data_IF_297072624131
#
_entry.id   IF_297072624131
#
_cell.length_a   1.000
_cell.length_b   1.000
_cell.length_c   1.000
_cell.angle_alpha   90.00
_cell.angle_beta   90.00
_cell.angle_gamma   90.00
#
_symmetry.space_group_name_H-M   'P 1'
#
loop_
_entity.id
_entity.type
_entity.pdbx_description
1 polymer ?
#
# COMPACT_ATOMS: atom_id res chain seq x y z
N UNK A 1 0.18 34.59 -68.94
CA UNK A 1 1.90 34.04 -69.16
C UNK A 1 2.61 34.85 -68.96
N UNK A 2 2.23 36.45 -70.10
CA UNK A 2 2.79 37.45 -70.62
C UNK A 2 2.74 38.42 -69.29
N UNK A 3 1.78 38.84 -68.33
CA UNK A 3 1.58 39.13 -67.22
C UNK A 3 2.15 38.63 -65.97
N UNK A 4 2.35 37.34 -66.43
CA UNK A 4 3.00 36.93 -65.35
C UNK A 4 4.66 36.96 -65.43
N UNK A 5 5.20 37.20 -66.69
CA UNK A 5 6.38 37.55 -66.94
C UNK A 5 6.76 38.88 -66.41
N UNK A 6 5.65 39.95 -66.32
CA UNK A 6 6.03 41.14 -66.12
C UNK A 6 5.93 41.53 -64.02
N UNK A 7 5.38 40.61 -63.74
CA UNK A 7 5.36 40.24 -62.84
C UNK A 7 6.97 40.15 -61.88
N UNK A 8 7.49 39.47 -62.53
CA UNK A 8 8.79 39.03 -62.03
C UNK A 8 9.71 39.57 -62.81
N UNK A 9 9.52 40.66 -63.17
CA UNK A 9 10.68 41.92 -63.77
C UNK A 9 11.01 42.02 -65.13
N UNK A 10 10.48 40.86 -65.87
CA UNK A 10 10.71 40.73 -67.21
C UNK A 10 10.01 41.90 -67.99
N UNK A 11 11.12 42.80 -68.99
CA UNK A 11 10.28 43.85 -69.53
C UNK A 11 9.55 43.33 -70.98
N UNK A 12 8.68 43.61 -71.31
CA UNK A 12 7.92 42.93 -72.10
C UNK A 12 7.98 44.23 -73.40
N UNK A 13 8.19 45.16 -73.39
CA UNK A 13 8.02 46.50 -74.41
C UNK A 13 9.66 45.86 -75.54
N UNK A 14 9.41 45.22 -76.62
CA UNK A 14 9.92 45.00 -78.11
C UNK A 14 11.05 44.33 -77.63
N UNK A 15 10.57 43.24 -77.49
CA UNK A 15 11.67 41.53 -77.64
C UNK A 15 11.98 40.93 -79.01
N UNK A 16 12.82 40.73 -79.56
CA UNK A 16 12.75 40.16 -81.17
C UNK A 16 12.85 38.41 -80.37
N UNK A 17 12.44 37.99 -81.50
CA UNK A 17 12.39 36.35 -81.27
C UNK A 17 13.79 35.58 -80.75
N UNK A 18 14.88 36.46 -81.06
CA UNK A 18 15.83 35.82 -80.36
C UNK A 18 16.40 36.09 -78.76
N UNK A 19 15.35 37.48 -78.77
CA UNK A 19 15.45 37.99 -77.17
C UNK A 19 14.29 37.23 -76.06
N UNK A 20 13.29 36.74 -76.91
CA UNK A 20 12.37 36.17 -76.27
C UNK A 20 12.57 35.14 -75.91
N UNK A 21 13.53 34.10 -76.87
CA UNK A 21 14.16 32.46 -76.32
C UNK A 21 15.12 32.66 -75.80
N UNK A 22 16.22 33.63 -75.41
CA UNK A 22 17.05 33.67 -74.69
C UNK A 22 16.28 34.33 -73.31
N UNK A 23 15.36 35.09 -72.85
CA UNK A 23 14.84 35.22 -71.91
C UNK A 23 13.88 34.22 -71.01
N UNK A 24 13.09 33.01 -72.51
CA UNK A 24 12.33 32.01 -71.77
C UNK A 24 13.56 30.98 -71.58
N UNK A 25 15.09 30.92 -72.03
CA UNK A 25 15.76 29.75 -71.32
C UNK A 25 16.40 30.22 -70.00
N UNK A 26 16.38 31.56 -69.69
CA UNK A 26 17.07 32.26 -68.35
C UNK A 26 15.74 32.17 -67.28
N UNK A 27 14.74 32.05 -68.02
CA UNK A 27 13.52 31.98 -66.88
C UNK A 27 13.47 30.96 -66.53
N UNK A 28 13.61 29.75 -67.48
CA UNK A 28 13.23 28.23 -67.32
C UNK A 28 14.39 27.50 -66.30
N UNK A 29 16.14 27.87 -66.47
CA UNK A 29 17.13 27.94 -66.11
C UNK A 29 16.62 28.90 -63.99
N UNK A 30 16.13 29.93 -64.02
CA UNK A 30 16.03 30.28 -62.77
C UNK A 30 14.74 29.76 -61.77
N UNK A 31 13.96 29.32 -62.62
CA UNK A 31 12.79 28.23 -61.77
C UNK A 31 13.02 26.51 -61.90
N UNK A 32 14.08 26.26 -62.73
CA UNK A 32 15.16 25.01 -61.65
C UNK A 32 15.73 25.16 -61.07
N UNK A 33 16.34 26.34 -61.03
CA UNK A 33 17.30 26.69 -59.77
C UNK A 33 16.56 26.84 -58.86
N UNK A 34 15.28 27.81 -58.68
CA UNK A 34 14.52 28.15 -57.35
C UNK A 34 13.83 26.52 -56.78
N UNK A 35 13.33 25.88 -58.04
CA UNK A 35 13.24 24.30 -57.30
C UNK A 35 13.76 23.80 -56.61
N UNK A 36 15.50 23.54 -57.51
CA UNK A 36 16.19 22.62 -56.66
C UNK A 36 16.54 23.18 -55.61
N UNK A 37 16.39 24.55 -55.34
CA UNK A 37 16.67 24.81 -53.89
C UNK A 37 15.55 24.56 -53.07
N UNK A 38 14.56 25.07 -53.04
CA UNK A 38 13.37 24.68 -52.18
C UNK A 38 13.10 23.12 -52.11
N UNK A 39 13.48 22.22 -53.07
CA UNK A 39 13.30 20.73 -52.96
C UNK A 39 14.59 20.72 -51.86
N UNK A 40 16.04 21.31 -51.87
CA UNK A 40 16.73 21.20 -51.06
C UNK A 40 16.25 21.43 -49.71
N UNK A 41 15.80 22.60 -49.79
CA UNK A 41 15.32 23.20 -47.87
C UNK A 41 13.97 22.32 -47.58
N UNK A 42 13.34 21.59 -48.38
CA UNK A 42 11.91 20.82 -47.83
C UNK A 42 12.68 19.50 -47.15
N UNK A 43 13.67 18.98 -48.00
CA UNK A 43 14.24 17.79 -47.92
C UNK A 43 15.04 17.66 -46.40
N UNK A 44 15.72 19.36 -45.65
CA UNK A 44 16.15 19.31 -45.28
C UNK A 44 15.09 19.37 -43.82
N UNK A 45 14.20 20.26 -43.73
CA UNK A 45 13.38 20.34 -42.82
C UNK A 45 12.71 19.00 -42.54
N UNK A 46 12.51 17.86 -43.17
CA UNK A 46 11.91 17.00 -43.53
C UNK A 46 13.20 15.99 -42.66
N UNK A 47 13.96 15.73 -42.80
CA UNK A 47 15.30 15.39 -41.90
C UNK A 47 15.48 15.84 -40.40
N UNK A 48 15.49 17.27 -40.00
CA UNK A 48 15.26 17.90 -39.03
C UNK A 48 14.28 17.81 -38.14
N UNK A 49 13.24 17.25 -38.62
CA UNK A 49 11.83 16.69 -38.16
C UNK A 49 12.15 15.39 -37.85
N UNK A 50 12.58 14.54 -38.61
CA UNK A 50 12.76 13.04 -38.03
C UNK A 50 13.72 12.85 -37.00
N UNK A 51 14.84 13.99 -37.00
CA UNK A 51 15.62 13.73 -35.88
C UNK A 51 15.46 14.39 -34.70
N UNK A 52 14.58 15.47 -34.63
CA UNK A 52 13.95 15.86 -33.58
C UNK A 52 12.88 15.06 -33.20
N UNK A 53 12.37 14.09 -33.87
CA UNK A 53 11.16 12.85 -33.34
C UNK A 53 11.91 12.15 -32.47
N UNK A 54 13.19 11.57 -33.25
CA UNK A 54 13.48 10.69 -32.43
C UNK A 54 14.42 11.35 -31.20
N UNK A 55 14.99 12.26 -31.18
CA UNK A 55 15.95 12.57 -29.86
C UNK A 55 14.37 12.97 -28.60
N UNK A 56 12.89 13.19 -28.97
CA UNK A 56 12.20 13.62 -28.22
C UNK A 56 11.93 12.11 -27.74
N UNK A 57 12.02 10.79 -28.34
CA UNK A 57 11.35 10.24 -27.82
C UNK A 57 12.69 9.50 -26.95
N UNK A 58 13.76 9.46 -27.02
CA UNK A 58 14.98 9.17 -26.55
C UNK A 58 15.29 10.13 -24.99
N UNK A 59 14.55 11.49 -25.02
CA UNK A 59 14.82 11.80 -23.86
C UNK A 59 13.25 11.40 -23.11
N UNK A 60 12.00 11.33 -23.80
CA UNK A 60 10.90 10.94 -23.33
C UNK A 60 11.37 9.32 -21.89
N UNK A 61 12.15 8.59 -22.80
CA UNK A 61 12.61 7.41 -22.22
C UNK A 61 13.75 7.39 -20.89
N UNK A 62 14.11 8.77 -21.08
CA UNK A 62 15.22 9.22 -20.41
C UNK A 62 14.73 9.49 -18.97
N UNK A 63 13.23 10.72 -19.40
CA UNK A 63 12.76 11.33 -18.17
C UNK A 63 12.17 10.42 -17.25
N UNK A 64 11.17 9.35 -18.00
CA UNK A 64 10.99 8.31 -17.16
C UNK A 64 12.09 7.19 -16.18
N UNK A 65 12.73 7.13 -17.05
CA UNK A 65 14.27 6.19 -16.34
C UNK A 65 14.07 7.25 -15.16
N UNK A 66 14.48 8.53 -15.28
CA UNK A 66 15.13 9.35 -14.35
C UNK A 66 14.07 9.75 -13.12
N UNK A 67 12.40 9.48 -13.36
CA UNK A 67 11.72 9.79 -12.78
C UNK A 67 11.48 7.70 -11.40
N UNK A 68 11.84 7.27 -12.31
CA UNK A 68 11.98 5.79 -11.32
C UNK A 68 13.11 5.95 -10.46
N UNK A 69 13.93 6.46 -11.05
CA UNK A 69 15.44 6.50 -10.19
C UNK A 69 14.97 7.44 -9.31
N UNK A 70 14.65 8.71 -9.30
CA UNK A 70 14.55 9.50 -8.41
C UNK A 70 13.74 8.68 -7.31
N UNK A 71 12.49 8.38 -7.80
CA UNK A 71 11.97 7.59 -6.87
C UNK A 71 11.84 6.68 -6.31
N UNK A 72 12.91 5.44 -6.37
CA UNK A 72 13.81 4.68 -5.91
C UNK A 72 14.94 5.09 -4.71
N UNK A 73 15.59 5.97 -5.35
CA UNK A 73 16.39 7.03 -4.30
C UNK A 73 15.77 7.50 -3.13
N UNK A 74 14.86 7.93 -3.17
CA UNK A 74 13.67 8.41 -1.97
C UNK A 74 13.36 7.39 -1.41
N UNK A 75 12.98 6.21 -1.81
CA UNK A 75 12.06 4.94 -0.60
C UNK A 75 13.61 4.26 -0.24
N UNK A 76 15.01 4.10 -0.82
CA UNK A 76 16.07 3.59 -0.35
C UNK A 76 16.79 4.69 0.59
N UNK A 77 16.14 5.66 0.55
CA UNK A 77 16.84 6.65 1.92
C UNK A 77 16.68 5.80 3.26
N UNK A 78 17.71 6.75 3.97
CA UNK A 78 18.08 5.72 5.69
C UNK A 78 16.92 5.80 6.46
N UNK A 79 16.53 6.30 6.41
CA UNK A 79 15.34 6.96 6.72
C UNK A 79 13.50 6.58 6.23
N UNK A 80 13.52 6.39 4.20
CA UNK A 80 12.52 6.08 4.08
C UNK A 80 12.22 4.54 3.99
N UNK A 81 13.45 3.80 3.78
CA UNK A 81 12.93 2.08 3.38
C UNK A 81 12.07 1.54 4.34
N UNK A 82 12.99 2.14 5.89
CA UNK A 82 12.50 1.17 7.28
C UNK A 82 11.25 2.21 7.75
N UNK A 83 10.81 2.91 7.36
CA UNK A 83 9.68 3.53 7.41
C UNK A 83 8.57 2.54 6.56
N UNK A 84 8.63 2.51 5.08
CA UNK A 84 7.65 1.59 4.62
C UNK A 84 7.97 0.30 4.95
N UNK A 85 8.87 -0.32 5.39
CA UNK A 85 9.17 -1.87 5.74
C UNK A 85 8.43 -1.85 7.24
N UNK A 86 8.61 -1.06 8.46
CA UNK A 86 7.80 -0.32 9.43
C UNK A 86 6.19 -0.63 9.10
N UNK A 87 5.51 0.04 8.26
CA UNK A 87 4.55 0.25 7.76
C UNK A 87 3.55 -0.52 6.90
N UNK A 88 4.46 -1.25 5.95
CA UNK A 88 3.57 -2.44 5.48
C UNK A 88 3.92 -4.07 6.54
N UNK A 89 4.80 -4.02 7.18
CA UNK A 89 4.69 -4.89 8.31
C UNK A 89 3.46 -5.00 9.60
N UNK A 90 3.29 -3.58 9.84
CA UNK A 90 1.92 -3.06 10.21
C UNK A 90 0.58 -2.93 9.61
N UNK A 91 0.69 -2.64 8.52
CA UNK A 91 -0.63 -3.09 7.18
C UNK A 91 -0.85 -4.77 7.80
N UNK A 92 -0.02 -5.53 7.17
CA UNK A 92 -0.16 -7.21 7.54
C UNK A 92 -0.94 -7.11 8.59
N UNK A 93 0.00 -6.91 10.34
CA UNK A 93 -0.39 -7.13 11.35
C UNK A 93 -1.77 -6.76 11.67
N UNK A 94 -2.25 -5.73 11.06
CA UNK A 94 -3.69 -5.11 10.84
C UNK A 94 -4.66 -5.93 10.55
N UNK A 95 -4.42 -6.57 9.21
CA UNK A 95 -5.12 -7.21 8.53
C UNK A 95 -5.35 -8.55 9.07
N UNK A 96 -4.66 -9.43 9.59
CA UNK A 96 -4.87 -10.73 10.23
C UNK A 96 -4.84 -10.32 11.73
N UNK A 97 -5.05 -9.29 12.53
CA UNK A 97 -5.46 -8.89 13.86
C UNK A 97 -7.32 -8.58 13.50
N UNK A 98 -7.36 -7.69 12.29
CA UNK A 98 -8.63 -7.49 12.17
C UNK A 98 -9.71 -8.92 11.67
N UNK A 99 -9.56 -9.62 11.40
CA UNK A 99 -9.93 -11.22 11.24
C UNK A 99 -10.01 -11.56 12.04
N UNK A 100 -9.66 -11.45 13.63
CA UNK A 100 -9.11 -12.56 14.24
C UNK A 100 -10.08 -11.53 15.32
N UNK A 101 -10.12 -10.07 15.67
CA UNK A 101 -11.10 -9.50 16.07
C UNK A 101 -12.32 -9.57 15.15
N UNK A 102 -13.05 -9.24 14.45
CA UNK A 102 -14.35 -9.15 13.43
C UNK A 102 -14.19 -11.05 14.31
N UNK A 103 -14.04 -12.23 14.13
CA UNK A 103 -14.61 -13.52 15.23
C UNK A 103 -14.52 -13.20 16.59
N UNK A 104 -13.92 -13.18 17.26
CA UNK A 104 -13.81 -13.00 18.85
C UNK A 104 -14.88 -11.81 18.88
N UNK A 105 -15.53 -10.90 18.55
CA UNK A 105 -16.40 -9.93 18.62
C UNK A 105 -17.52 -10.09 17.95
N UNK A 106 -18.04 -11.29 17.48
CA UNK A 106 -19.28 -11.75 16.65
C UNK A 106 -19.33 -10.84 15.54
N UNK A 107 -18.21 -10.46 14.94
CA UNK A 107 -18.55 -9.83 13.57
C UNK A 107 -18.60 -8.32 13.57
N UNK A 108 -19.13 -7.93 15.11
CA UNK A 108 -19.17 -5.86 15.72
C UNK A 108 -18.01 -5.21 15.14
N UNK A 109 -16.53 -5.75 14.89
CA UNK A 109 -15.33 -4.71 15.24
C UNK A 109 -14.13 -5.49 14.08
N UNK A 110 -13.71 -4.65 13.23
CA UNK A 110 -12.81 -4.77 12.46
C UNK A 110 -11.53 -3.52 13.26
N UNK A 111 -10.18 -4.49 13.01
CA UNK A 111 -9.39 -3.38 13.52
C UNK A 111 -8.44 -2.75 11.89
N UNK A 112 -8.74 -1.41 12.12
CA UNK A 112 -7.72 -0.43 10.96
C UNK A 112 -6.71 0.10 11.52
N UNK A 113 -5.65 0.90 10.85
CA UNK A 113 -5.13 2.23 11.51
C UNK A 113 -4.70 3.68 10.74
N UNK A 114 -4.16 4.42 10.73
CA UNK A 114 -4.12 5.71 9.89
C UNK A 114 -2.84 6.31 10.71
N UNK A 115 -1.85 6.45 9.96
CA UNK A 115 -0.72 7.12 10.51
C UNK A 115 -0.02 6.64 11.55
N UNK A 116 -0.38 5.42 11.30
CA UNK A 116 0.37 4.40 13.07
C UNK A 116 -0.52 4.27 14.21
N UNK A 117 -1.91 5.02 14.14
CA UNK A 117 -2.71 4.99 15.58
C UNK A 117 -3.77 3.95 14.86
N UNK A 118 -3.60 3.15 15.62
CA UNK A 118 -5.02 2.07 15.73
C UNK A 118 -6.49 2.64 16.09
N UNK A 119 -7.43 2.33 14.89
CA UNK A 119 -8.68 2.98 14.82
C UNK A 119 -9.26 1.33 14.71
N UNK A 120 -10.83 1.47 15.51
CA UNK A 120 -11.63 0.28 15.08
C UNK A 120 -13.08 0.98 14.45
N UNK A 121 -13.56 -0.01 13.45
CA UNK A 121 -14.87 -0.13 13.02
C UNK A 121 -15.73 -0.54 13.46
N UNK A 122 -16.54 0.33 14.01
CA UNK A 122 -17.87 -0.52 14.59
C UNK A 122 -18.87 -0.92 13.52
N UNK A 123 -19.43 -1.98 12.90
CA UNK A 123 -20.46 -2.41 12.40
C UNK A 123 -21.93 -2.21 12.79
N UNK A 124 -21.98 -2.14 14.13
CA UNK A 124 -22.99 -1.88 14.82
C UNK A 124 -23.39 -0.25 14.73
N UNK A 125 -22.50 0.91 14.53
CA UNK A 125 -23.13 1.97 14.44
C UNK A 125 -22.01 2.60 13.02
N UNK A 126 -23.18 2.18 12.04
CA UNK A 126 -22.59 2.65 10.47
C UNK A 126 -21.51 2.47 10.44
N UNK A 127 -20.43 1.69 10.30
CA UNK A 127 -18.79 1.32 10.22
C UNK A 127 -18.49 2.62 11.09
N UNK A 128 -18.37 3.20 11.85
CA UNK A 128 -18.62 4.36 12.71
C UNK A 128 -16.41 4.06 12.65
N UNK A 129 -15.89 4.77 12.17
CA UNK A 129 -14.02 4.51 12.61
C UNK A 129 -14.38 5.39 13.60
N UNK A 130 -13.34 4.84 14.95
CA UNK A 130 -13.07 5.73 16.52
C UNK A 130 -11.90 5.02 17.33
N UNK A 131 -11.09 5.96 17.48
CA UNK A 131 -9.76 5.70 18.35
C UNK A 131 -9.91 4.69 19.35
N UNK A 132 -8.98 3.47 19.10
CA UNK A 132 -8.91 1.63 20.48
C UNK A 132 -9.07 2.85 21.97
N UNK A 133 -8.70 3.83 21.94
CA UNK A 133 -8.94 4.14 23.84
C UNK A 133 -10.05 4.63 23.80
N UNK A 134 -11.45 4.32 23.05
CA UNK A 134 -12.99 4.74 23.10
C UNK A 134 -13.07 3.23 23.32
N UNK A 135 -12.51 2.28 23.70
CA UNK A 135 -13.29 0.77 23.77
C UNK A 135 -13.30 0.63 25.22
N UNK A 136 -14.68 -0.06 25.62
CA UNK A 136 -14.83 -1.14 26.61
C UNK A 136 -13.63 -1.67 27.34
N UNK A 137 -13.31 -1.79 28.44
CA UNK A 137 -12.60 -2.61 28.99
C UNK A 137 -12.35 -3.76 28.46
N UNK A 138 -13.82 -5.17 27.89
CA UNK A 138 -14.34 -6.05 27.55
C UNK A 138 -13.68 -5.78 25.97
N UNK A 139 -13.81 -4.80 25.26
CA UNK A 139 -13.68 -4.59 23.83
C UNK A 139 -12.02 -4.50 23.78
N UNK A 140 -11.59 -3.87 24.44
CA UNK A 140 -10.43 -3.31 24.72
C UNK A 140 -9.42 -4.92 24.88
N UNK A 141 -10.20 -5.52 26.05
CA UNK A 141 -9.32 -7.20 25.61
C UNK A 141 -9.11 -7.77 24.14
N UNK A 142 -10.86 -7.94 23.88
CA UNK A 142 -10.66 -8.70 22.30
C UNK A 142 -9.90 -7.93 21.31
N UNK A 143 -9.48 -6.50 21.17
CA UNK A 143 -8.84 -5.87 20.35
C UNK A 143 -7.43 -6.10 20.55
N UNK A 144 -6.54 -6.47 22.22
CA UNK A 144 -5.51 -6.66 22.63
C UNK A 144 -5.50 -8.21 22.20
N UNK A 145 -6.06 -8.67 22.24
CA UNK A 145 -6.05 -10.40 22.13
C UNK A 145 -6.05 -10.66 21.11
N UNK A 146 -6.92 -10.33 19.54
CA UNK A 146 -6.49 -9.98 18.15
C UNK A 146 -4.64 -9.64 17.88
N UNK A 147 -4.94 -8.49 18.13
CA UNK A 147 -2.94 -8.12 18.03
C UNK A 147 -2.06 -9.05 18.20
N UNK A 148 -2.32 -9.74 19.37
CA UNK A 148 -1.58 -10.97 20.31
C UNK A 148 -1.33 -12.25 19.35
N UNK A 149 -2.18 -12.37 19.26
CA UNK A 149 -2.64 -13.78 17.52
C UNK A 149 -1.78 -13.50 16.67
N UNK A 150 -2.45 -12.31 15.99
CA UNK A 150 -1.67 -12.12 14.73
C UNK A 150 -0.20 -11.91 14.50
N UNK A 151 0.28 -11.20 16.15
CA UNK A 151 1.61 -11.23 16.10
C UNK A 151 2.37 -12.20 16.07
N UNK A 152 1.59 -13.18 17.08
CA UNK A 152 2.18 -14.70 17.20
C UNK A 152 2.04 -15.18 15.69
N UNK A 153 1.28 -15.14 15.37
CA UNK A 153 0.94 -15.86 14.01
C UNK A 153 2.01 -15.13 13.17
N UNK A 154 2.74 -13.97 12.82
CA UNK A 154 3.20 -13.77 12.42
C UNK A 154 4.84 -14.06 12.19
N UNK A 155 5.00 -14.01 13.62
CA UNK A 155 6.72 -14.50 14.49
C UNK A 155 6.89 -15.93 13.99
N UNK A 156 5.95 -16.46 14.09
CA UNK A 156 6.03 -18.00 13.53
C UNK A 156 6.50 -18.44 12.24
N UNK A 157 5.46 -17.20 11.12
CA UNK A 157 6.28 -17.46 9.60
C UNK A 157 7.46 -16.86 8.97
N UNK A 158 7.85 -15.80 10.20
CA UNK A 158 9.26 -15.09 9.83
C UNK A 158 10.25 -16.38 10.19
N UNK A 159 10.24 -17.32 11.24
CA UNK A 159 10.84 -18.37 11.63
C UNK A 159 11.40 -19.16 10.49
N UNK A 160 11.86 -19.28 9.73
CA UNK A 160 11.79 -20.06 8.46
C UNK A 160 12.92 -21.51 8.73
N UNK A 161 12.41 -22.22 8.84
CA UNK A 161 12.40 -23.87 8.54
C UNK A 161 13.03 -24.34 10.27
N UNK A 162 11.71 -24.44 11.16
CA UNK A 162 11.53 -25.04 12.10
C UNK A 162 11.62 -24.45 13.78
N UNK A 163 10.81 -23.44 13.13
CA UNK A 163 10.25 -23.11 14.55
C UNK A 163 8.79 -23.36 14.88
N UNK A 164 8.41 -24.15 16.33
CA UNK A 164 7.50 -24.62 16.66
C UNK A 164 6.52 -23.55 17.03
N UNK A 165 5.66 -23.90 16.32
CA UNK A 165 4.23 -23.29 16.53
C UNK A 165 3.85 -22.88 18.05
N UNK A 166 3.56 -21.69 17.88
CA UNK A 166 2.73 -21.57 19.50
C UNK A 166 1.63 -22.48 19.90
N UNK A 167 1.72 -23.40 20.44
CA UNK A 167 0.22 -24.33 20.52
C UNK A 167 -0.21 -23.97 22.04
N UNK A 168 0.23 -23.04 22.49
CA UNK A 168 -0.17 -22.44 23.79
C UNK A 168 -0.12 -20.66 23.74
N UNK A 169 -1.20 -20.25 24.72
CA UNK A 169 -1.05 -19.51 25.30
C UNK A 169 -1.68 -18.56 26.68
N UNK A 170 -0.99 -18.08 27.51
CA UNK A 170 -1.54 -17.93 28.84
C UNK A 170 -1.39 -16.15 28.94
N UNK A 171 -2.79 -16.17 29.17
CA UNK A 171 -3.12 -15.27 30.03
C UNK A 171 -3.26 -14.85 31.20
N UNK A 172 -1.98 -13.94 31.92
CA UNK A 172 -1.69 -13.44 33.41
C UNK A 172 -2.39 -12.38 33.50
N UNK A 173 -3.59 -12.15 34.23
CA UNK A 173 -4.13 -10.91 35.58
C UNK A 173 -4.58 -10.09 34.08
N UNK A 174 -5.13 -9.00 34.76
CA UNK A 174 -5.81 -7.86 33.54
C UNK A 174 -7.33 -7.97 34.12
N UNK A 175 -8.21 -8.99 34.42
CA UNK A 175 -9.65 -9.25 34.72
C UNK A 175 -9.68 -8.70 35.39
N UNK A 176 -9.33 -8.27 36.84
CA UNK A 176 -9.42 -7.47 38.18
C UNK A 176 -10.58 -6.40 38.02
N UNK A 177 -10.13 -5.20 36.92
CA UNK A 177 -10.52 -4.16 36.97
C UNK A 177 -11.09 -4.12 36.22
N UNK A 178 -12.25 -5.17 35.90
CA UNK A 178 -13.59 -5.36 34.55
C UNK A 178 -14.56 -5.27 35.52
N UNK A 179 -16.03 -4.67 35.34
CA UNK A 179 -17.06 -4.74 35.32
C UNK A 179 -18.05 -5.65 35.19
N UNK A 180 -18.90 -6.46 35.73
CA UNK A 180 -19.49 -7.97 35.77
C UNK A 180 -20.02 -8.26 33.69
N UNK A 181 -20.15 -6.79 33.29
CA UNK A 181 -20.66 -6.84 31.29
C UNK A 181 -19.15 -7.42 30.78
N UNK A 182 -18.38 -6.49 31.37
CA UNK A 182 -17.18 -6.61 30.29
C UNK A 182 -16.11 -7.92 30.57
N UNK A 183 -16.45 -8.76 32.11
CA UNK A 183 -16.40 -9.89 32.21
C UNK A 183 -16.49 -11.09 31.64
N UNK A 184 -18.33 -11.03 31.16
CA UNK A 184 -18.74 -11.52 30.40
C UNK A 184 -18.43 -11.88 28.92
N UNK A 185 -18.03 -10.52 28.21
CA UNK A 185 -17.15 -10.79 27.02
C UNK A 185 -16.21 -11.28 26.93
N UNK A 186 -15.42 -10.99 27.89
CA UNK A 186 -13.79 -11.67 27.92
C UNK A 186 -14.21 -13.21 27.90
N UNK A 187 -14.99 -13.74 28.89
CA UNK A 187 -15.22 -15.11 29.15
C UNK A 187 -16.03 -15.83 28.12
N UNK A 188 -16.67 -15.11 27.21
CA UNK A 188 -17.21 -15.50 25.99
C UNK A 188 -16.28 -15.80 25.01
N UNK A 189 -15.21 -14.63 24.82
CA UNK A 189 -14.07 -14.27 23.89
C UNK A 189 -12.90 -15.60 24.56
N UNK A 190 -12.70 -16.29 24.97
CA UNK A 190 -12.04 -17.26 25.56
C UNK A 190 -12.80 -18.52 25.32
N UNK A 191 -13.50 -18.65 25.39
CA UNK A 191 -14.43 -20.10 25.15
C UNK A 191 -14.77 -19.94 24.08
N UNK A 192 -14.55 -18.84 23.06
CA UNK A 192 -14.29 -18.90 21.83
C UNK A 192 -12.75 -19.58 20.84
N UNK A 193 -12.09 -18.91 22.12
CA UNK A 193 -10.86 -18.91 21.52
C UNK A 193 -10.56 -20.77 21.26
N UNK A 194 -10.67 -21.19 23.03
CA UNK A 194 -10.33 -22.39 22.97
C UNK A 194 -11.56 -23.25 21.89
N UNK A 195 -12.64 -22.88 21.70
CA UNK A 195 -13.11 -24.02 20.92
C UNK A 195 -12.71 -23.84 19.23
N UNK A 196 -11.87 -23.38 19.36
CA UNK A 196 -11.25 -23.35 17.61
C UNK A 196 -10.11 -24.65 18.07
N UNK A 197 -9.82 -24.91 19.38
CA UNK A 197 -9.21 -26.22 19.36
C UNK A 197 -7.86 -26.45 18.62
N UNK A 198 -6.88 -25.01 17.86
CA UNK A 198 -5.83 -24.77 17.41
C UNK A 198 -4.79 -24.80 18.47
N UNK A 199 -4.65 -24.41 19.96
CA UNK A 199 -3.67 -23.72 20.65
C UNK A 199 -4.76 -24.34 22.25
N UNK A 200 -3.53 -24.43 23.31
CA UNK A 200 -4.08 -24.67 24.50
C UNK A 200 -4.19 -23.22 25.05
N UNK A 201 -4.97 -22.91 25.77
CA UNK A 201 -5.49 -21.56 26.54
C UNK A 201 -4.96 -21.32 27.42
N UNK A 202 -4.93 -21.26 28.87
CA UNK A 202 -4.55 -20.89 29.76
C UNK A 202 -4.16 -19.52 30.34
N UNK A 203 -5.13 -19.69 31.74
CA UNK A 203 -5.75 -18.17 32.27
C UNK A 203 -4.99 -17.87 33.77
N UNK A 204 -4.60 -17.02 33.78
CA UNK A 204 -3.62 -16.91 35.47
C UNK A 204 -5.34 -16.19 35.53
N UNK A 205 -5.86 -16.20 36.82
CA UNK A 205 -6.97 -14.92 37.47
C UNK A 205 -7.03 -15.63 38.77
N UNK A 206 -7.48 -14.24 39.20
CA UNK A 206 -8.22 -14.32 40.72
C UNK A 206 -9.68 -14.15 40.79
N UNK A 207 -10.06 -13.51 39.89
CA UNK A 207 -11.76 -13.30 39.55
C UNK A 207 -12.12 -14.82 39.63
N UNK A 208 -13.29 -15.23 40.36
CA UNK A 208 -13.81 -16.35 40.83
C UNK A 208 -15.26 -16.77 39.58
N UNK A 209 -15.83 -15.65 39.39
CA UNK A 209 -16.50 -15.78 38.32
C UNK A 209 -15.89 -16.02 36.72
N UNK A 210 -14.60 -15.41 36.44
CA UNK A 210 -14.13 -16.21 35.54
C UNK A 210 -13.67 -17.74 35.47
N UNK A 211 -12.79 -17.83 37.01
CA UNK A 211 -12.43 -19.28 36.77
C UNK A 211 -13.90 -20.40 36.97
N UNK A 212 -15.05 -20.21 37.19
CA UNK A 212 -16.00 -20.93 37.26
C UNK A 212 -16.18 -21.14 35.82
N UNK A 213 -16.00 -20.72 34.66
CA UNK A 213 -16.29 -20.39 32.93
C UNK A 213 -15.22 -21.64 33.09
N UNK A 214 -14.54 -22.26 33.60
CA UNK A 214 -12.96 -22.83 32.87
C UNK A 214 -13.52 -24.53 33.19
N UNK A 215 -13.04 -25.62 32.44
CA UNK A 215 -13.83 -26.87 32.46
C UNK A 215 -12.28 -27.53 33.53
N UNK A 216 -10.86 -27.27 33.70
CA UNK A 216 -10.19 -27.44 34.20
C UNK A 216 -9.30 -26.14 35.10
N UNK A 217 -9.30 -26.27 36.07
CA UNK A 217 -8.41 -25.81 37.06
C UNK A 217 -7.77 -25.90 37.94
N UNK A 218 -6.31 -24.71 38.07
CA UNK A 218 -5.42 -25.85 39.47
C UNK A 218 -5.56 -24.20 40.01
N UNK A 219 -5.94 -24.87 41.17
CA UNK A 219 -6.56 -24.03 42.43
C UNK A 219 -4.86 -23.61 43.14
N UNK A 220 -4.45 -22.36 43.08
CA UNK A 220 -3.42 -22.33 43.58
C UNK A 220 -3.58 -21.57 45.41
N UNK A 221 -3.13 -22.45 46.37
CA UNK A 221 -3.12 -21.90 47.83
C UNK A 221 -1.92 -21.70 48.59
N UNK A 222 -1.80 -20.47 49.10
CA UNK A 222 -0.64 -19.98 49.70
C UNK A 222 -0.55 -20.03 50.91
N UNK A 223 0.08 -20.55 52.53
CA UNK A 223 -0.23 -20.09 53.34
C UNK A 223 1.13 -19.60 54.15
N UNK A 224 1.34 -19.64 55.28
CA UNK A 224 2.88 -19.03 56.23
C UNK A 224 3.83 -19.74 55.89
N UNK A 225 3.70 -21.01 55.24
CA UNK A 225 5.00 -21.73 54.95
C UNK A 225 4.95 -22.46 53.56
N UNK A 226 3.78 -22.94 53.25
CA UNK A 226 4.11 -23.76 51.87
C UNK A 226 3.16 -23.04 51.02
N UNK A 227 2.88 -23.89 49.67
CA UNK A 227 1.78 -23.65 48.51
C UNK A 227 1.88 -25.25 47.99
N UNK A 228 0.44 -24.66 47.91
CA UNK A 228 0.09 -26.30 47.20
C UNK A 228 -1.19 -26.16 46.38
N UNK A 229 -0.92 -26.74 45.02
CA UNK A 229 -1.69 -26.93 44.20
C UNK A 229 -2.78 -28.07 44.29
N UNK A 230 -3.95 -27.71 43.52
CA UNK A 230 -4.91 -28.49 43.46
C UNK A 230 -5.36 -28.41 42.23
N UNK A 231 -5.81 -29.71 41.63
CA UNK A 231 -6.41 -29.71 40.10
C UNK A 231 -8.29 -29.89 40.76
N UNK A 232 -8.95 -28.92 39.91
CA UNK A 232 -10.99 -29.01 39.67
C UNK A 232 -11.17 -29.35 38.91
N UNK A 233 -11.93 -29.92 38.36
CA UNK A 233 -12.89 -30.27 37.10
C UNK A 233 -12.71 -31.27 36.70
N UNK A 234 -12.73 -31.81 35.70
CA UNK A 234 -12.56 -33.56 34.59
C UNK A 234 -11.98 -33.76 34.60
#
# INVERSE_FOLDING_TARGET
VLEDLAAHGVPLATVSAAEAEVASGAATTAVATALERARGAHARVVERRAAAARLTAVRDTAVEAQQVAKMLGHLLRSDGFPRWLVASALDALVADASVSLAELSGGQFELTHENGEFLVVDHTDADARRPVKTLSGGETFQASLALALALSAQMSGLAAHGAARLESIFLDEGFGTLDEANLETVAGTLETLAARGDRVVGVITHVPALAERVPVRFAVRRDQRSSSVTREGL
#
